data_IF_031540385784
#
_entry.id   IF_031540385784
#
_cell.length_a   1.000
_cell.length_b   1.000
_cell.length_c   1.000
_cell.angle_alpha   90.00
_cell.angle_beta   90.00
_cell.angle_gamma   90.00
#
_symmetry.space_group_name_H-M   'P 1'
#
loop_
_entity.id
_entity.type
_entity.pdbx_description
1 polymer ?
#
# COMPACT_ATOMS: atom_id res chain seq x y z
N UNK A 1 -7.38 36.62 -10.95
CA UNK A 1 -6.41 35.06 -10.74
C UNK A 1 -7.82 34.69 -9.84
N UNK A 2 -8.21 33.38 -10.29
CA UNK A 2 -8.85 32.58 -10.00
C UNK A 2 -8.20 31.15 -9.01
N UNK A 3 -8.02 31.79 -7.77
CA UNK A 3 -7.66 30.54 -6.63
C UNK A 3 -8.25 29.24 -7.09
N UNK A 4 -6.96 28.44 -7.00
CA UNK A 4 -7.24 26.70 -7.12
C UNK A 4 -8.07 26.52 -5.80
N UNK A 5 -9.56 26.25 -5.80
CA UNK A 5 -10.44 25.69 -4.87
C UNK A 5 -9.84 24.79 -4.11
N UNK A 6 -9.64 24.81 -2.92
CA UNK A 6 -8.98 23.62 -1.83
C UNK A 6 -9.39 22.06 -2.50
N UNK A 7 -10.68 22.15 -2.77
CA UNK A 7 -11.10 20.82 -3.76
C UNK A 7 -9.98 20.92 -4.57
N UNK A 8 -9.87 21.35 -5.72
CA UNK A 8 -9.02 21.05 -7.25
C UNK A 8 -7.90 20.90 -6.69
N UNK A 9 -7.26 21.61 -6.20
CA UNK A 9 -5.54 20.67 -5.28
C UNK A 9 -5.81 19.74 -4.95
N UNK A 10 -6.66 18.92 -3.98
CA UNK A 10 -6.93 17.84 -3.38
C UNK A 10 -7.30 16.93 -4.92
N UNK A 11 -7.67 17.17 -5.68
CA UNK A 11 -8.14 15.94 -6.67
C UNK A 11 -7.12 16.38 -7.81
N UNK A 12 -6.07 17.42 -8.09
CA UNK A 12 -5.18 17.33 -8.96
C UNK A 12 -4.19 16.62 -8.24
N UNK A 13 -4.07 16.36 -6.69
CA UNK A 13 -2.50 15.80 -6.22
C UNK A 13 -3.30 14.15 -6.06
N UNK A 14 -4.44 13.87 -5.58
CA UNK A 14 -4.86 12.25 -5.97
C UNK A 14 -4.40 11.97 -7.17
N UNK A 15 -5.10 12.75 -8.49
CA UNK A 15 -4.78 12.24 -10.01
C UNK A 15 -3.33 11.82 -9.88
N UNK A 16 -2.44 13.05 -9.93
CA UNK A 16 -0.93 12.76 -9.78
C UNK A 16 -0.58 11.43 -9.13
N UNK A 17 -0.58 11.26 -7.73
CA UNK A 17 -0.66 9.88 -6.87
C UNK A 17 -1.09 8.46 -7.74
N UNK A 18 -1.76 8.63 -8.12
CA UNK A 18 -2.39 7.56 -9.34
C UNK A 18 -1.26 6.78 -10.53
N UNK A 19 -1.13 8.24 -11.20
CA UNK A 19 -0.36 8.02 -12.06
C UNK A 19 0.67 7.89 -11.47
N UNK A 20 1.51 8.10 -10.85
CA UNK A 20 2.77 7.58 -9.63
C UNK A 20 2.67 6.33 -9.72
N UNK A 21 1.81 5.91 -9.20
CA UNK A 21 1.57 4.70 -8.37
C UNK A 21 1.65 3.15 -9.69
N UNK A 22 0.78 3.84 -10.59
CA UNK A 22 0.36 2.92 -12.14
C UNK A 22 1.86 2.92 -12.75
N UNK A 23 2.78 4.25 -12.68
CA UNK A 23 3.85 3.95 -13.17
C UNK A 23 4.76 3.02 -13.51
N UNK A 24 5.14 2.50 -11.99
CA UNK A 24 6.00 1.08 -12.15
C UNK A 24 5.28 -0.20 -12.68
N UNK A 25 4.06 0.09 -12.80
CA UNK A 25 3.99 -1.19 -13.44
C UNK A 25 3.60 -1.02 -15.14
N UNK A 26 3.94 0.25 -15.60
CA UNK A 26 3.74 0.44 -16.91
C UNK A 26 5.18 0.10 -17.36
N UNK A 27 6.19 1.17 -16.62
CA UNK A 27 7.63 0.49 -16.68
C UNK A 27 7.59 -0.88 -16.74
N UNK A 28 7.39 -1.87 -15.84
CA UNK A 28 7.60 -3.63 -16.08
C UNK A 28 7.33 -3.45 -17.20
N UNK A 29 5.83 -3.54 -17.97
CA UNK A 29 5.74 -3.88 -18.84
C UNK A 29 5.93 -3.56 -20.55
N UNK A 30 6.18 -2.50 -20.35
CA UNK A 30 6.48 -1.66 -21.60
C UNK A 30 8.27 -1.01 -22.00
N UNK A 31 8.85 -1.22 -20.70
CA UNK A 31 10.24 -0.64 -20.45
C UNK A 31 10.54 -1.02 -19.64
N UNK A 32 11.02 -2.04 -19.48
CA UNK A 32 11.72 -3.25 -18.39
C UNK A 32 13.24 -2.61 -18.20
N UNK A 33 14.42 -1.98 -19.63
CA UNK A 33 15.01 -1.88 -19.05
C UNK A 33 15.39 0.06 -18.48
N UNK A 34 13.82 0.63 -17.95
CA UNK A 34 13.89 1.61 -17.06
C UNK A 34 13.46 1.60 -15.66
N UNK A 35 13.45 -0.06 -15.36
CA UNK A 35 12.61 -0.66 -13.98
C UNK A 35 13.47 -0.78 -13.15
N UNK A 36 14.26 0.06 -12.48
CA UNK A 36 15.32 -0.25 -11.90
C UNK A 36 15.20 0.76 -11.05
N UNK A 37 15.89 0.33 -9.76
CA UNK A 37 16.13 1.19 -8.48
C UNK A 37 15.21 1.11 -7.48
N UNK A 38 14.75 2.98 -7.56
CA UNK A 38 13.15 3.36 -6.48
C UNK A 38 12.15 2.72 -7.24
N UNK A 39 11.86 2.57 -8.89
CA UNK A 39 10.46 2.26 -9.14
C UNK A 39 10.21 0.39 -9.47
N UNK A 40 11.44 -0.29 -8.99
CA UNK A 40 12.01 -1.80 -8.72
C UNK A 40 11.62 -1.89 -7.11
N UNK A 41 11.87 -1.35 -6.32
CA UNK A 41 11.84 -1.67 -5.00
C UNK A 41 9.81 -0.83 -4.54
N UNK A 42 9.47 -0.28 -5.17
CA UNK A 42 7.94 0.36 -5.08
C UNK A 42 6.97 -0.85 -5.96
N UNK A 43 7.57 -1.49 -7.29
CA UNK A 43 6.63 -1.98 -7.86
C UNK A 43 7.02 -3.62 -7.36
N UNK A 44 7.67 -3.75 -6.23
CA UNK A 44 8.28 -4.87 -5.84
C UNK A 44 7.36 -5.04 -4.58
N UNK A 45 7.03 -4.19 -3.57
CA UNK A 45 6.33 -3.59 -2.56
C UNK A 45 5.00 -4.04 -2.72
N UNK A 46 4.56 -3.24 -4.21
CA UNK A 46 3.44 -3.48 -4.11
C UNK A 46 2.43 -4.87 -4.97
N UNK A 47 3.87 -5.89 -5.67
CA UNK A 47 3.26 -6.66 -6.35
C UNK A 47 2.79 -6.76 -7.43
N UNK A 48 1.51 -6.53 -7.48
CA UNK A 48 -0.02 -6.45 -8.37
C UNK A 48 -0.37 -5.22 -8.54
N UNK A 49 -1.08 -4.83 -9.99
CA UNK A 49 -1.57 -3.09 -10.08
C UNK A 49 -2.96 -3.13 -9.02
N UNK A 50 -3.44 -4.73 -8.77
CA UNK A 50 -4.63 -4.59 -7.78
C UNK A 50 -4.41 -3.79 -6.35
N UNK A 51 -2.97 -4.91 -6.11
CA UNK A 51 -2.48 -4.48 -4.54
C UNK A 51 -2.55 -2.59 -4.41
N UNK A 52 -1.48 -2.27 -5.55
CA UNK A 52 -1.53 -0.82 -5.31
C UNK A 52 -2.50 -0.16 -5.14
N UNK A 53 -3.51 -0.30 -6.02
CA UNK A 53 -4.88 0.32 -6.16
C UNK A 53 -5.57 -0.05 -4.78
N UNK A 54 -5.76 -1.23 -3.99
CA UNK A 54 -5.98 -1.25 -2.59
C UNK A 54 -5.01 -0.54 -1.50
N UNK A 55 -3.91 -0.24 -1.65
CA UNK A 55 -3.28 0.47 -1.10
C UNK A 55 -3.59 1.85 -0.99
N UNK A 56 -3.90 2.23 -2.20
CA UNK A 56 -4.25 3.83 -2.42
C UNK A 56 -5.20 3.94 -1.87
N UNK A 57 -6.86 3.22 -2.40
CA UNK A 57 -7.75 3.23 -1.96
C UNK A 57 -8.03 3.26 -0.43
N UNK A 58 -6.98 2.65 0.15
CA UNK A 58 -7.11 2.49 1.78
C UNK A 58 -5.83 3.69 2.43
N UNK A 59 -5.48 4.28 1.77
CA UNK A 59 -4.42 5.66 2.05
C UNK A 59 -5.70 6.85 1.97
N UNK A 60 -6.50 7.38 0.88
CA UNK A 60 -7.26 8.05 0.24
C UNK A 60 -8.68 7.69 1.47
N UNK A 61 -9.08 7.07 2.08
CA UNK A 61 -10.13 7.02 2.69
C UNK A 61 -9.82 7.13 3.96
N UNK A 62 -8.19 6.74 4.47
CA UNK A 62 -7.82 7.47 5.64
C UNK A 62 -7.80 8.84 5.67
N UNK A 63 -7.23 9.51 4.25
CA UNK A 63 -6.73 10.92 4.93
C UNK A 63 -8.31 11.62 4.74
N UNK A 64 -9.27 11.09 3.94
CA UNK A 64 -10.42 11.87 3.97
C UNK A 64 -10.99 11.78 5.30
N UNK A 65 -10.85 10.32 6.27
CA UNK A 65 -11.23 10.18 7.94
C UNK A 65 -10.32 11.00 8.25
N UNK A 66 -9.10 11.37 8.73
CA UNK A 66 -8.73 12.41 9.13
C UNK A 66 -9.03 13.85 9.15
N UNK A 67 -9.54 14.37 7.53
CA UNK A 67 -9.96 15.73 7.42
C UNK A 67 -11.20 15.62 7.63
N UNK A 68 -12.21 14.66 7.62
CA UNK A 68 -13.47 14.72 8.40
C UNK A 68 -13.57 14.74 9.74
N UNK A 69 -12.97 13.94 10.24
CA UNK A 69 -13.34 13.69 11.49
C UNK A 69 -13.05 14.91 12.37
N UNK A 70 -12.39 15.90 11.96
CA UNK A 70 -12.11 16.91 12.82
C UNK A 70 -12.88 18.00 12.95
N UNK A 71 -13.50 18.01 11.37
CA UNK A 71 -14.83 19.22 11.26
C UNK A 71 -16.17 18.61 12.31
N UNK A 72 -16.39 16.78 12.25
CA UNK A 72 -17.58 16.45 12.71
C UNK A 72 -18.06 17.30 14.32
N UNK A 73 -18.58 17.39 14.66
CA UNK A 73 -19.64 18.35 16.12
C UNK A 73 -18.39 16.94 17.32
N UNK A 74 -18.03 17.86 18.38
CA UNK A 74 -17.69 16.56 19.26
C UNK A 74 -17.98 16.07 19.97
N UNK A 75 -19.48 15.14 20.33
CA UNK A 75 -19.64 14.07 20.51
C UNK A 75 -19.89 13.02 19.53
N UNK A 76 -19.45 13.43 18.19
CA UNK A 76 -19.69 12.64 17.14
C UNK A 76 -18.49 12.29 16.96
N UNK A 77 -17.38 12.91 17.03
CA UNK A 77 -15.92 12.79 16.96
C UNK A 77 -15.49 11.09 18.45
N UNK A 78 -16.11 11.68 19.23
CA UNK A 78 -15.23 10.25 20.09
C UNK A 78 -15.72 9.06 20.33
N UNK A 79 -17.44 9.33 19.10
CA UNK A 79 -17.75 7.86 19.34
C UNK A 79 -17.42 7.03 17.66
N UNK A 80 -17.05 8.21 16.38
CA UNK A 80 -16.42 7.45 15.24
C UNK A 80 -14.85 7.37 15.80
N UNK A 81 -14.00 7.98 16.53
CA UNK A 81 -13.15 7.37 16.94
C UNK A 81 -12.78 6.15 17.38
N UNK A 82 -13.63 5.88 18.69
CA UNK A 82 -13.56 5.00 19.35
C UNK A 82 -13.92 3.29 18.43
N UNK A 83 -15.02 3.61 17.66
CA UNK A 83 -15.25 2.71 16.53
C UNK A 83 -14.51 2.47 15.38
N UNK A 84 -13.32 2.89 14.92
CA UNK A 84 -12.61 2.98 13.83
C UNK A 84 -11.44 2.65 14.21
N UNK A 85 -10.71 3.21 16.03
CA UNK A 85 -9.53 2.68 16.28
C UNK A 85 -9.63 1.23 16.50
N UNK A 86 -10.47 0.17 16.97
CA UNK A 86 -10.02 -1.61 16.52
C UNK A 86 -9.95 -1.62 15.23
N UNK A 87 -11.25 -1.27 14.42
CA UNK A 87 -10.75 -1.80 13.06
C UNK A 87 -9.79 -1.15 12.20
N UNK A 88 -8.66 -0.36 12.77
CA UNK A 88 -7.39 0.02 12.08
C UNK A 88 -6.63 -1.00 12.57
N UNK A 89 -6.84 -1.31 13.99
CA UNK A 89 -5.72 -2.40 14.42
C UNK A 89 -6.29 -3.70 14.22
N UNK A 90 -7.39 -4.12 13.70
CA UNK A 90 -7.86 -5.52 12.65
C UNK A 90 -7.17 -5.40 11.74
N UNK A 91 -7.52 -4.33 10.83
CA UNK A 91 -6.61 -4.14 9.38
C UNK A 91 -5.87 -4.41 9.64
N UNK A 92 -4.86 -3.56 10.20
CA UNK A 92 -3.32 -4.09 10.53
C UNK A 92 -2.87 -4.83 10.90
N UNK A 93 -3.35 -5.77 11.30
CA UNK A 93 -2.97 -7.24 12.36
C UNK A 93 -3.18 -7.98 11.05
N UNK A 94 -4.36 -7.91 10.43
CA UNK A 94 -4.83 -9.15 9.40
C UNK A 94 -3.45 -8.46 8.07
N UNK A 95 -3.62 -7.31 7.72
CA UNK A 95 -2.25 -7.00 6.29
C UNK A 95 -1.20 -7.66 6.87
N UNK A 96 -0.66 -7.47 7.76
CA UNK A 96 0.56 -7.76 8.55
C UNK A 96 0.81 -9.16 8.79
N UNK A 97 -0.20 -10.16 9.48
CA UNK A 97 -0.08 -11.18 9.60
C UNK A 97 -0.29 -12.42 8.42
N UNK A 98 -1.09 -11.59 7.19
CA UNK A 98 -1.02 -11.95 5.76
C UNK A 98 0.37 -12.67 5.29
N UNK A 99 1.23 -10.50 5.43
CA UNK A 99 2.35 -10.80 5.04
C UNK A 99 3.66 -11.58 5.98
N UNK A 100 3.09 -11.66 7.25
CA UNK A 100 3.69 -12.93 7.76
C UNK A 100 4.27 -14.54 7.10
N UNK A 101 2.77 -14.60 6.92
CA UNK A 101 2.80 -15.98 6.68
C UNK A 101 3.43 -16.27 5.41
N UNK A 102 3.44 -14.99 4.49
CA UNK A 102 4.14 -15.36 2.86
C UNK A 102 5.63 -14.97 2.90
N UNK A 103 6.22 -14.70 3.83
CA UNK A 103 7.68 -14.43 4.40
C UNK A 103 7.75 -15.81 5.20
N UNK A 104 6.92 -16.45 6.18
CA UNK A 104 7.51 -17.47 6.39
C UNK A 104 7.86 -18.70 5.35
N UNK A 105 6.62 -18.79 4.46
CA UNK A 105 6.69 -19.93 3.66
C UNK A 105 8.44 -19.82 2.79
N UNK A 106 8.33 -18.47 2.24
CA UNK A 106 9.60 -18.43 1.58
C UNK A 106 10.96 -18.78 2.39
N UNK A 107 10.54 -18.41 3.01
CA UNK A 107 12.31 -18.54 3.97
C UNK A 107 12.17 -20.19 4.16
N UNK A 108 11.09 -20.96 4.70
CA UNK A 108 10.56 -22.34 4.59
C UNK A 108 11.24 -23.28 3.08
N UNK A 109 10.53 -22.70 2.12
CA UNK A 109 10.87 -22.95 1.06
C UNK A 109 12.96 -23.07 0.70
N UNK A 110 13.34 -22.28 0.82
CA UNK A 110 14.45 -22.14 0.80
C UNK A 110 15.36 -22.51 1.28
N UNK A 111 14.93 -22.92 2.90
CA UNK A 111 15.64 -23.39 3.44
C UNK A 111 15.55 -25.21 2.91
N UNK A 112 14.41 -25.55 2.70
CA UNK A 112 14.54 -26.99 2.23
C UNK A 112 15.40 -27.21 0.65
N UNK A 113 15.79 -25.86 -0.23
CA UNK A 113 16.35 -25.97 -1.27
C UNK A 113 17.70 -25.70 -1.12
N UNK A 114 18.16 -25.12 -0.08
CA UNK A 114 19.50 -25.61 0.77
C UNK A 114 20.43 -26.39 1.28
N UNK A 115 19.24 -27.42 1.90
CA UNK A 115 19.51 -28.99 2.49
C UNK A 115 19.56 -29.60 1.29
N UNK A 116 18.62 -29.50 0.09
CA UNK A 116 18.59 -30.34 -1.18
C UNK A 116 19.83 -30.20 -1.62
N UNK A 117 20.60 -28.73 -2.10
CA UNK A 117 21.64 -28.14 -2.54
C UNK A 117 23.08 -28.92 -1.95
N UNK A 118 22.97 -29.19 -0.52
CA UNK A 118 24.03 -29.88 0.15
C UNK A 118 24.44 -31.43 0.17
N UNK A 119 22.89 -32.13 0.69
CA UNK A 119 22.73 -33.42 0.36
C UNK A 119 22.91 -33.63 -1.34
N UNK A 120 23.22 -33.10 -2.19
CA UNK A 120 23.74 -33.18 -3.64
C UNK A 120 25.49 -33.11 -3.60
N UNK A 121 26.12 -32.64 -2.82
CA UNK A 121 27.18 -32.01 -2.55
C UNK A 121 28.37 -32.99 -1.51
N UNK A 122 27.59 -33.87 -0.97
CA UNK A 122 27.59 -34.71 -0.32
C UNK A 122 27.94 -35.86 -1.11
#
# INVERSE_FOLDING_TARGET
>A
MQQPTFLGAIVGLLAVCIFLLAYPFYLRRYKPARYKGLWEVVGSIYETPQRALRYFFALSFAIIVVIVIPSLPPPVQGALARLLFPFVIIFFAVAFGLRLLKVEKKVEELEKRLEDLENRQS
#
